data_IF_187769432228
#
_entry.id   IF_187769432228
#
_cell.length_a   1.000
_cell.length_b   1.000
_cell.length_c   1.000
_cell.angle_alpha   90.00
_cell.angle_beta   90.00
_cell.angle_gamma   90.00
#
_symmetry.space_group_name_H-M   'P 1'
#
loop_
_entity.id
_entity.type
_entity.pdbx_description
1 polymer ?
#
# COMPACT_ATOMS: atom_id res chain seq x y z
N UNK A 1 8.01 14.96 -3.49
CA UNK A 1 7.36 14.48 -4.59
C UNK A 1 5.78 13.83 -4.19
N UNK A 2 4.77 14.05 -5.61
CA UNK A 2 3.74 13.47 -5.58
C UNK A 2 2.89 13.05 -7.17
N UNK A 3 2.25 11.75 -6.57
CA UNK A 3 1.96 11.34 -8.21
C UNK A 3 0.47 12.35 -8.41
N UNK A 4 0.23 12.81 -9.45
CA UNK A 4 -0.99 13.98 -9.81
C UNK A 4 -1.81 12.97 -9.37
N UNK A 5 -2.35 11.54 -10.45
CA UNK A 5 -3.13 11.21 -10.70
C UNK A 5 -3.98 10.34 -9.33
N UNK A 6 -2.64 10.28 -8.19
CA UNK A 6 -3.58 9.85 -6.99
C UNK A 6 -4.07 10.75 -6.10
N UNK A 7 -4.19 11.90 -7.17
CA UNK A 7 -4.88 13.06 -5.96
C UNK A 7 -5.73 13.62 -6.98
N UNK A 8 -6.25 13.28 -7.60
CA UNK A 8 -7.39 13.25 -8.62
C UNK A 8 -8.78 13.24 -7.97
N UNK A 9 -9.85 13.37 -8.22
CA UNK A 9 -11.14 13.48 -7.58
C UNK A 9 -12.05 11.74 -7.39
N UNK A 10 -11.62 10.68 -8.08
CA UNK A 10 -11.57 9.18 -7.23
C UNK A 10 -10.38 8.30 -6.72
N UNK A 11 -9.23 9.21 -6.79
CA UNK A 11 -8.23 8.80 -5.85
C UNK A 11 -7.58 8.77 -4.71
N UNK A 12 -8.13 10.43 -4.30
CA UNK A 12 -7.77 11.02 -3.14
C UNK A 12 -9.13 11.31 -2.19
N UNK A 13 -9.17 11.40 -1.20
CA UNK A 13 -10.69 12.19 -0.12
C UNK A 13 -9.75 13.43 -0.01
N UNK A 14 -10.57 14.13 0.97
CA UNK A 14 -10.18 15.49 1.01
C UNK A 14 -8.97 15.50 2.53
N UNK A 15 -9.17 14.55 3.14
CA UNK A 15 -7.59 14.11 4.39
C UNK A 15 -6.50 14.04 3.57
N UNK A 16 -6.46 13.80 2.31
CA UNK A 16 -5.48 13.48 1.51
C UNK A 16 -4.88 14.26 0.63
N UNK A 17 -5.46 15.24 0.29
CA UNK A 17 -5.59 16.67 0.05
C UNK A 17 -4.98 17.25 0.92
N UNK A 18 -5.54 17.45 1.97
CA UNK A 18 -5.63 18.39 3.05
C UNK A 18 -3.70 18.00 3.64
N UNK A 19 -3.23 16.64 3.60
CA UNK A 19 -2.49 16.70 4.10
C UNK A 19 -0.93 17.26 3.00
N UNK A 20 -1.20 16.93 1.26
CA UNK A 20 -0.41 17.61 0.69
C UNK A 20 -0.50 18.89 0.92
N UNK A 21 -1.47 19.82 1.00
CA UNK A 21 -1.59 21.10 1.43
C UNK A 21 -0.74 21.60 2.66
N UNK A 22 -0.61 20.35 3.56
CA UNK A 22 0.09 20.70 4.74
C UNK A 22 1.80 20.66 4.40
N UNK A 23 1.85 19.85 3.09
CA UNK A 23 3.30 19.54 3.31
C UNK A 23 3.38 21.07 2.67
N UNK A 24 2.62 21.82 1.64
CA UNK A 24 2.62 22.97 0.97
C UNK A 24 3.10 24.41 1.98
N UNK A 25 2.19 23.91 3.10
CA UNK A 25 2.30 25.07 4.30
C UNK A 25 3.78 25.56 5.26
N UNK A 26 4.48 23.98 5.41
CA UNK A 26 5.19 23.41 5.85
C UNK A 26 6.62 24.40 5.37
N UNK A 27 6.54 24.68 3.87
CA UNK A 27 7.35 25.10 3.03
C UNK A 27 8.05 24.46 1.66
N UNK A 28 7.41 22.96 2.04
CA UNK A 28 8.11 21.92 1.37
C UNK A 28 7.64 21.91 -0.09
N UNK A 29 8.81 22.18 -1.12
CA UNK A 29 8.49 21.76 -2.48
C UNK A 29 7.82 20.89 -3.30
N UNK A 30 6.70 20.75 -3.92
CA UNK A 30 5.65 19.84 -4.37
C UNK A 30 5.73 19.89 -5.72
N UNK A 31 6.51 18.81 -5.76
CA UNK A 31 7.15 18.36 -7.42
C UNK A 31 5.98 17.06 -7.71
N UNK A 32 5.39 17.40 -8.72
CA UNK A 32 4.76 16.30 -9.60
C UNK A 32 5.70 15.74 -10.37
N UNK A 33 5.43 13.80 -9.94
CA UNK A 33 6.40 12.70 -10.40
C UNK A 33 5.81 11.71 -10.99
N UNK A 34 6.54 10.95 -12.11
CA UNK A 34 5.51 9.78 -12.90
C UNK A 34 6.31 8.82 -12.35
N UNK A 35 6.25 7.61 -12.52
CA UNK A 35 6.67 6.20 -12.83
C UNK A 35 6.53 5.12 -14.10
N UNK A 36 7.56 4.67 -14.59
CA UNK A 36 7.21 4.24 -15.58
C UNK A 36 6.19 3.40 -15.86
N UNK A 37 5.43 3.01 -16.76
CA UNK A 37 4.34 1.96 -17.26
C UNK A 37 4.55 0.80 -17.10
N UNK A 38 4.81 -0.19 -16.20
CA UNK A 38 4.84 -1.50 -15.52
C UNK A 38 4.23 -2.29 -15.11
N UNK A 39 4.27 -4.01 -15.09
CA UNK A 39 3.28 -4.57 -15.00
C UNK A 39 3.51 -4.40 -12.83
N UNK A 40 3.45 -3.62 -12.72
CA UNK A 40 3.72 -3.82 -11.36
C UNK A 40 3.01 -4.90 -10.15
N UNK A 41 1.55 -4.65 -10.45
CA UNK A 41 1.17 -5.69 -9.61
C UNK A 41 1.68 -7.36 -10.47
N UNK A 42 2.14 -7.32 -11.61
CA UNK A 42 2.69 -9.12 -11.55
C UNK A 42 3.44 -9.66 -10.25
N UNK A 43 4.25 -8.71 -9.80
CA UNK A 43 5.07 -8.79 -8.70
C UNK A 43 4.51 -9.70 -7.61
N UNK A 44 3.33 -9.77 -7.51
CA UNK A 44 2.43 -10.38 -5.91
C UNK A 44 2.27 -11.72 -6.01
N UNK A 45 2.75 -12.38 -7.57
CA UNK A 45 3.40 -13.79 -7.98
C UNK A 45 4.54 -14.38 -7.22
N UNK A 46 5.39 -13.34 -6.67
CA UNK A 46 6.44 -13.43 -5.99
C UNK A 46 6.33 -13.95 -4.74
N UNK A 47 5.59 -12.71 -3.83
CA UNK A 47 4.83 -13.81 -2.43
C UNK A 47 3.68 -14.48 -2.79
N UNK A 48 3.06 -14.82 -3.30
CA UNK A 48 2.61 -16.20 -3.33
C UNK A 48 3.17 -16.95 -4.29
N UNK A 49 4.07 -17.47 -4.35
CA UNK A 49 5.20 -18.31 -4.63
C UNK A 49 5.65 -18.61 -3.57
N UNK A 50 6.34 -17.41 -2.53
CA UNK A 50 7.16 -17.90 -0.92
C UNK A 50 6.41 -18.48 0.19
N UNK A 51 4.91 -17.70 -0.17
CA UNK A 51 3.63 -18.54 1.08
C UNK A 51 3.34 -19.47 0.51
N UNK A 52 3.51 -20.13 -0.49
CA UNK A 52 3.04 -21.27 -1.20
C UNK A 52 3.77 -22.44 -0.87
N UNK A 53 5.20 -21.87 -1.27
CA UNK A 53 6.24 -22.90 -0.51
C UNK A 53 6.61 -22.93 1.46
N UNK A 54 6.30 -21.67 2.25
CA UNK A 54 6.40 -21.68 2.88
C UNK A 54 5.10 -22.43 3.88
N UNK A 55 3.91 -22.37 3.38
CA UNK A 55 2.46 -23.25 3.96
C UNK A 55 2.75 -24.43 3.54
N UNK A 56 3.47 -24.94 2.80
CA UNK A 56 3.40 -26.38 2.07
C UNK A 56 2.70 -27.42 2.52
N UNK A 57 3.20 -27.88 3.42
CA UNK A 57 2.39 -28.56 4.64
C UNK A 57 0.97 -28.83 4.52
N UNK A 58 0.16 -27.23 4.63
CA UNK A 58 -1.28 -27.48 4.63
C UNK A 58 -2.03 -27.69 3.24
N UNK A 59 -1.36 -27.01 2.40
CA UNK A 59 -1.98 -27.30 0.91
C UNK A 59 -2.00 -28.93 0.59
N UNK A 60 -0.37 -29.87 0.95
CA UNK A 60 -0.27 -31.10 1.03
C UNK A 60 -1.03 -32.57 1.37
N UNK A 61 -0.73 -31.69 2.95
CA UNK A 61 -1.79 -32.57 3.57
C UNK A 61 -3.30 -31.87 3.94
N UNK A 62 -3.49 -31.01 3.01
CA UNK A 62 -5.48 -30.93 2.42
C UNK A 62 -5.80 -30.14 4.09
N UNK A 63 -4.88 -29.80 4.90
CA UNK A 63 -5.37 -28.86 6.43
C UNK A 63 -5.67 -28.07 6.19
N UNK A 64 -4.85 -26.69 5.09
CA UNK A 64 -6.00 -25.48 4.56
C UNK A 64 -7.21 -25.63 4.60
N UNK A 65 -7.77 -26.91 4.45
CA UNK A 65 -9.42 -27.27 4.42
C UNK A 65 -10.02 -26.39 5.71
N UNK A 66 -9.00 -26.56 6.70
CA UNK A 66 -9.98 -26.20 8.14
C UNK A 66 -9.79 -24.72 8.25
N UNK A 67 -9.41 -24.34 7.46
CA UNK A 67 -9.25 -22.32 7.51
C UNK A 67 -10.74 -21.73 7.27
N UNK A 68 -11.07 -21.32 8.43
CA UNK A 68 -12.26 -20.39 7.97
C UNK A 68 -12.52 -19.80 6.99
N UNK A 69 -11.89 -19.47 6.16
CA UNK A 69 -12.05 -18.40 4.73
C UNK A 69 -11.46 -19.74 3.41
N UNK A 70 -12.36 -19.79 2.54
CA UNK A 70 -12.37 -20.74 1.52
C UNK A 70 -12.85 -20.52 0.30
N UNK A 71 -13.25 -18.69 0.09
CA UNK A 71 -13.67 -18.32 -0.99
C UNK A 71 -12.30 -18.08 -2.41
N UNK A 72 -12.17 -18.35 -3.52
CA UNK A 72 -11.57 -17.44 -4.57
C UNK A 72 -10.42 -16.58 -4.30
N UNK A 73 -10.45 -15.70 -3.23
CA UNK A 73 -9.98 -14.76 -3.30
C UNK A 73 -8.65 -15.26 -1.56
N UNK A 74 -9.46 -16.62 -1.19
CA UNK A 74 -8.84 -17.01 0.16
C UNK A 74 -7.47 -17.36 -0.14
N UNK A 75 -6.43 -17.17 1.10
CA UNK A 75 -5.30 -17.45 1.09
C UNK A 75 -5.35 -18.98 0.71
N UNK A 76 -5.92 -20.23 0.75
CA UNK A 76 -5.90 -21.84 0.73
C UNK A 76 -6.17 -21.83 -0.83
N UNK A 77 -6.57 -21.07 -1.51
CA UNK A 77 -7.14 -21.43 -3.34
C UNK A 77 -5.63 -20.06 -3.61
N UNK A 78 -4.93 -19.14 -3.18
CA UNK A 78 -3.72 -18.84 -3.37
C UNK A 78 -2.69 -19.36 -3.70
N UNK A 79 -2.68 -20.46 -2.65
CA UNK A 79 -1.47 -21.23 -2.52
C UNK A 79 -1.57 -22.40 -3.35
N UNK A 80 -2.59 -23.15 -3.76
CA UNK A 80 -2.43 -23.99 -4.92
C UNK A 80 -2.43 -23.31 -5.94
N UNK A 81 -3.24 -22.34 -6.17
CA UNK A 81 -2.79 -21.45 -7.77
C UNK A 81 -1.62 -21.16 -7.56
N UNK A 82 -0.56 -20.97 -7.06
CA UNK A 82 0.50 -20.53 -6.78
C UNK A 82 1.29 -21.47 -7.19
N UNK A 83 0.91 -22.97 -7.00
CA UNK A 83 1.86 -24.03 -7.35
C UNK A 83 1.96 -24.10 -9.21
N UNK A 84 0.95 -23.46 -10.13
CA UNK A 84 0.46 -23.09 -11.42
C UNK A 84 2.11 -22.36 -11.84
N UNK A 85 2.68 -21.51 -11.09
CA UNK A 85 4.03 -21.00 -11.34
C UNK A 85 5.20 -21.69 -11.75
N UNK A 86 5.75 -21.43 -12.52
CA UNK A 86 6.68 -22.20 -12.79
C UNK A 86 8.27 -21.96 -12.90
N UNK A 87 9.25 -22.33 -12.81
CA UNK A 87 10.07 -21.85 -12.34
C UNK A 87 10.53 -20.32 -13.16
N UNK A 88 10.27 -20.56 -14.83
CA UNK A 88 10.93 -19.56 -15.46
C UNK A 88 9.82 -18.11 -15.65
N UNK A 89 8.67 -18.79 -15.08
CA UNK A 89 7.73 -17.45 -14.55
C UNK A 89 8.48 -17.01 -13.23
N UNK A 90 8.96 -17.66 -12.70
CA UNK A 90 9.60 -16.73 -11.14
C UNK A 90 10.68 -15.94 -11.28
N UNK A 91 11.57 -16.77 -12.13
CA UNK A 91 12.83 -15.89 -12.90
C UNK A 91 12.47 -14.52 -14.06
N UNK A 92 11.65 -14.41 -14.38
CA UNK A 92 11.13 -13.37 -15.24
C UNK A 92 10.70 -12.35 -14.58
N UNK A 93 9.59 -12.97 -13.39
CA UNK A 93 9.22 -12.16 -12.29
C UNK A 93 10.61 -11.27 -11.50
N UNK A 94 11.76 -12.12 -10.88
CA UNK A 94 12.65 -11.42 -10.41
C UNK A 94 13.57 -10.23 -11.83
N UNK A 95 13.21 -10.61 -13.06
CA UNK A 95 13.60 -9.31 -13.81
C UNK A 95 13.03 -8.43 -14.12
N UNK A 96 11.76 -8.49 -13.76
CA UNK A 96 10.43 -7.42 -13.64
C UNK A 96 11.11 -6.59 -12.59
N UNK A 97 11.28 -7.62 -11.31
CA UNK A 97 11.81 -6.75 -9.93
C UNK A 97 12.58 -5.79 -9.72
N UNK A 98 13.91 -6.18 -10.74
CA UNK A 98 14.99 -5.48 -11.40
C UNK A 98 14.39 -3.94 -11.98
N UNK A 99 13.78 -4.04 -13.05
CA UNK A 99 13.41 -3.14 -13.76
C UNK A 99 12.52 -1.75 -12.83
N UNK A 100 11.81 -2.63 -12.03
CA UNK A 100 11.12 -2.22 -10.73
C UNK A 100 12.11 -1.42 -9.59
N UNK A 101 13.23 -1.60 -9.58
CA UNK A 101 14.22 -1.16 -8.72
C UNK A 101 15.05 -0.25 -9.45
N UNK A 102 15.17 -0.09 -10.88
CA UNK A 102 15.48 1.12 -11.51
C UNK A 102 14.67 2.30 -11.65
N UNK A 103 13.34 2.01 -11.55
CA UNK A 103 12.31 3.17 -11.43
C UNK A 103 12.25 3.70 -10.63
N UNK A 104 12.13 2.85 -9.34
CA UNK A 104 12.33 3.43 -7.98
C UNK A 104 13.86 4.48 -7.33
N UNK A 105 14.47 3.82 -7.77
CA UNK A 105 16.04 4.90 -7.47
C UNK A 105 15.98 5.90 -8.55
N UNK A 106 15.31 6.11 -9.77
CA UNK A 106 14.95 7.28 -10.80
C UNK A 106 14.60 7.92 -10.08
N UNK A 107 13.02 7.79 -9.74
CA UNK A 107 12.25 8.70 -8.64
C UNK A 107 12.79 9.43 -8.12
N UNK A 108 13.51 8.57 -6.61
CA UNK A 108 14.51 8.91 -5.60
C UNK A 108 15.47 9.89 -6.00
N UNK A 109 15.95 9.86 -7.15
CA UNK A 109 16.69 10.59 -8.25
C UNK A 109 16.18 12.33 -8.10
N UNK A 110 14.91 12.48 -8.34
CA UNK A 110 14.25 13.86 -8.54
C UNK A 110 13.39 14.15 -6.72
N UNK A 111 13.67 13.75 -6.13
CA UNK A 111 12.92 13.84 -4.72
C UNK A 111 13.26 13.13 -3.43
N UNK A 112 13.38 13.92 -2.50
CA UNK A 112 13.74 13.16 -1.26
C UNK A 112 12.81 12.19 -0.50
N UNK A 113 11.67 13.07 -0.95
CA UNK A 113 10.37 11.74 -0.65
C UNK A 113 9.01 12.11 -1.50
N UNK A 114 8.58 10.88 -1.02
CA UNK A 114 7.01 10.83 -2.20
C UNK A 114 6.09 10.88 -1.14
N UNK A 115 4.99 11.53 -1.20
CA UNK A 115 3.79 11.41 -0.21
C UNK A 115 2.86 11.23 -0.80
N UNK A 116 1.93 10.40 -0.18
CA UNK A 116 0.42 10.35 -1.05
C UNK A 116 -0.62 9.16 -0.50
N UNK A 117 -1.70 8.99 -0.86
CA UNK A 117 -2.60 8.11 -0.15
C UNK A 117 -2.02 6.99 -0.41
N UNK A 118 -2.81 5.97 0.68
CA UNK A 118 -1.75 4.63 1.32
C UNK A 118 -2.23 3.69 -0.17
N UNK A 119 -3.31 4.06 -1.17
CA UNK A 119 -3.12 3.45 -2.80
C UNK A 119 -2.30 4.28 -3.66
N UNK A 120 -1.47 5.06 -3.28
CA UNK A 120 -0.36 5.67 -4.61
C UNK A 120 -0.13 5.06 -5.65
N UNK A 121 -0.57 4.93 -6.37
CA UNK A 121 0.12 4.64 -7.94
C UNK A 121 0.28 2.57 -7.55
N UNK A 122 1.32 2.72 -8.24
CA UNK A 122 2.13 1.17 -7.97
C UNK A 122 2.69 1.27 -6.31
N UNK A 123 2.99 1.98 -5.76
CA UNK A 123 4.05 2.42 -4.55
C UNK A 123 3.76 1.41 -3.22
N UNK A 124 2.48 0.83 -3.30
CA UNK A 124 2.71 -0.39 -2.00
C UNK A 124 3.15 -1.83 -2.85
N UNK A 125 2.66 -2.46 -3.74
CA UNK A 125 3.55 -3.02 -4.30
C UNK A 125 5.16 -2.65 -4.46
N UNK A 126 5.16 -1.92 -5.34
CA UNK A 126 6.91 -1.38 -5.26
C UNK A 126 7.54 -1.14 -4.57
N UNK A 127 7.16 -0.48 -3.56
CA UNK A 127 8.36 -0.30 -2.03
C UNK A 127 8.83 -1.69 -1.39
N UNK A 128 7.11 -2.21 -1.82
CA UNK A 128 7.50 -4.07 -0.94
C UNK A 128 8.14 -4.52 -1.45
N UNK A 129 7.90 -4.63 -3.32
CA UNK A 129 9.05 -6.02 -3.90
C UNK A 129 10.58 -4.76 -3.66
N UNK A 130 10.70 -3.68 -3.65
CA UNK A 130 12.31 -3.30 -3.82
C UNK A 130 12.72 -2.84 -2.42
N UNK A 131 11.96 -3.39 -1.36
CA UNK A 131 12.78 -2.67 -0.08
C UNK A 131 12.93 -1.32 -0.07
N UNK A 132 11.72 -0.66 -0.04
CA UNK A 132 12.11 1.48 -0.14
C UNK A 132 11.02 1.50 1.10
N UNK A 133 11.63 2.42 1.91
CA UNK A 133 10.86 2.72 3.24
C UNK A 133 9.67 3.32 3.21
N UNK A 134 8.94 2.91 3.98
CA UNK A 134 7.57 3.59 4.30
C UNK A 134 7.02 3.90 5.18
N UNK A 135 6.63 5.13 5.65
CA UNK A 135 6.20 5.56 6.91
C UNK A 135 4.86 6.04 6.50
N UNK A 136 3.83 5.17 7.09
CA UNK A 136 2.38 5.34 6.77
C UNK A 136 2.00 6.52 8.12
N UNK A 137 1.47 7.31 8.77
CA UNK A 137 0.95 8.48 9.22
C UNK A 137 -0.63 9.04 9.48
N UNK A 138 -1.20 9.29 10.42
CA UNK A 138 -2.25 9.52 10.82
C UNK A 138 -2.68 11.10 10.25
N UNK A 139 -3.14 11.22 9.15
CA UNK A 139 -3.73 12.64 8.71
C UNK A 139 -5.33 12.96 9.35
N UNK A 140 -6.25 12.44 8.97
CA UNK A 140 -7.39 12.89 9.71
C UNK A 140 -8.01 11.94 9.91
N UNK A 141 -9.69 11.91 9.55
CA UNK A 141 -10.68 11.22 10.16
C UNK A 141 -11.97 11.18 9.10
N UNK A 142 -12.54 10.28 8.69
CA UNK A 142 -13.66 9.83 7.89
C UNK A 142 -15.13 9.43 8.80
N UNK A 143 -16.24 9.52 8.46
CA UNK A 143 -17.24 9.21 9.01
C UNK A 143 -17.66 7.99 8.08
N UNK A 144 -17.12 6.65 7.98
CA UNK A 144 -17.68 5.71 6.71
C UNK A 144 -18.04 4.27 7.59
N UNK A 145 -18.92 3.99 6.63
CA UNK A 145 -19.31 2.56 6.88
C UNK A 145 -18.76 1.86 7.74
N UNK A 146 -18.72 0.37 8.12
CA UNK A 146 -18.07 -0.71 8.33
C UNK A 146 -18.02 -0.90 6.67
N UNK A 147 -16.73 -2.00 6.81
CA UNK A 147 -16.39 -2.22 5.43
C UNK A 147 -16.26 -3.84 5.36
N UNK A 148 -16.45 -4.37 4.05
CA UNK A 148 -16.30 -5.65 4.06
C UNK A 148 -15.11 -6.62 3.91
N UNK A 149 -14.28 -7.56 4.12
CA UNK A 149 -13.16 -8.15 3.83
C UNK A 149 -12.50 -7.86 3.18
N UNK A 150 -11.13 -7.36 3.18
CA UNK A 150 -9.89 -7.23 2.57
C UNK A 150 -8.89 -8.32 1.92
N UNK A 151 -9.10 -7.92 0.77
CA UNK A 151 -7.84 -9.47 0.39
C UNK A 151 -6.79 -9.10 -0.41
N UNK A 152 -5.98 -9.82 -0.41
CA UNK A 152 -4.84 -9.72 -1.61
C UNK A 152 -5.00 -11.11 -2.68
N UNK A 153 -5.94 -11.78 -2.64
CA UNK A 153 -6.10 -13.02 -3.45
C UNK A 153 -6.25 -13.20 -4.64
N UNK A 154 -6.19 -11.54 -5.26
CA UNK A 154 -6.56 -11.32 -6.93
C UNK A 154 -5.94 -10.18 -7.14
N UNK A 155 -4.58 -10.55 -6.80
CA UNK A 155 -2.92 -9.77 -7.34
C UNK A 155 -3.36 -8.25 -7.15
N UNK A 156 -3.82 -8.14 -6.65
CA UNK A 156 -4.08 -6.53 -5.94
C UNK A 156 -4.91 -6.50 -4.59
N UNK A 157 -4.69 -5.53 -3.73
CA UNK A 157 -5.27 -4.68 -2.76
C UNK A 157 -6.63 -4.45 -2.69
N UNK A 158 -7.62 -5.45 -1.85
CA UNK A 158 -8.86 -4.78 -2.30
C UNK A 158 -9.05 -4.26 -0.42
N UNK A 159 -9.92 -3.27 -0.08
CA UNK A 159 -10.43 -3.04 1.18
C UNK A 159 -11.06 -3.16 1.97
N UNK A 160 -11.93 -4.17 1.19
CA UNK A 160 -13.79 -4.34 1.58
C UNK A 160 -14.44 -3.20 0.61
N UNK A 161 -15.87 -3.22 0.71
CA UNK A 161 -16.47 -2.31 0.17
C UNK A 161 -17.50 -1.93 1.49
N UNK A 162 -17.52 -0.56 1.33
CA UNK A 162 -18.19 0.43 2.56
C UNK A 162 -19.53 0.08 2.46
N UNK A 163 -20.00 -0.47 3.54
CA UNK A 163 -21.59 -0.15 3.98
C UNK A 163 -22.34 0.99 3.53
N UNK A 164 -22.27 1.63 2.77
CA UNK A 164 -23.12 2.84 2.60
C UNK A 164 -24.54 3.24 2.99
N UNK A 165 -25.16 2.06 3.35
CA UNK A 165 -26.89 2.12 4.41
C UNK A 165 -26.56 2.12 5.59
N UNK A 166 -25.55 1.74 6.06
CA UNK A 166 -25.13 1.09 7.67
C UNK A 166 -24.97 2.37 8.69
N UNK A 167 -24.42 2.23 10.02
CA UNK A 167 -24.13 2.92 10.60
C UNK A 167 -22.52 3.51 10.36
N UNK A 168 -22.28 4.82 10.07
CA UNK A 168 -20.78 5.15 10.19
C UNK A 168 -20.27 5.22 11.18
N UNK A 169 -19.12 5.17 11.34
CA UNK A 169 -17.81 5.30 12.31
C UNK A 169 -16.94 6.38 11.96
N UNK A 170 -16.32 6.88 13.59
CA UNK A 170 -15.23 7.47 12.98
C UNK A 170 -13.99 7.01 12.80
N UNK A 171 -13.46 6.86 11.73
CA UNK A 171 -12.31 6.15 11.09
C UNK A 171 -11.20 6.88 10.83
N UNK A 172 -9.77 6.79 11.58
CA UNK A 172 -8.61 7.29 11.75
C UNK A 172 -8.17 7.34 9.83
N UNK A 173 -8.02 8.12 8.42
CA UNK A 173 -7.41 8.18 7.37
C UNK A 173 -5.73 8.33 7.71
N UNK A 174 -5.10 7.59 7.08
CA UNK A 174 -4.11 7.76 6.82
C UNK A 174 -3.06 8.22 5.63
N UNK A 175 -2.11 9.07 5.69
CA UNK A 175 -1.22 9.07 4.60
C UNK A 175 0.04 8.24 4.40
N UNK A 176 0.40 8.32 3.54
CA UNK A 176 1.83 7.31 3.20
C UNK A 176 3.04 7.94 2.69
N UNK A 177 4.32 8.26 3.27
CA UNK A 177 5.05 8.72 2.76
C UNK A 177 6.44 7.97 2.27
N UNK A 178 7.21 7.75 1.07
CA UNK A 178 8.01 6.84 0.70
C UNK A 178 9.35 7.54 0.27
N UNK A 179 10.36 6.76 0.97
CA UNK A 179 12.04 7.22 0.92
C UNK A 179 12.69 6.60 -0.14
N UNK A 180 14.11 7.17 -0.26
CA UNK A 180 15.03 6.47 -1.04
C UNK A 180 15.52 5.34 0.43
N UNK A 181 16.31 4.12 -0.49
CA UNK A 181 17.12 3.15 0.07
C UNK A 181 18.08 3.36 1.31
N UNK A 182 17.81 3.16 2.71
CA UNK A 182 18.68 3.54 3.51
C UNK A 182 18.74 4.80 3.84
N UNK A 183 17.87 5.87 3.70
CA UNK A 183 17.88 7.32 3.72
C UNK A 183 16.44 7.53 4.44
N UNK A 184 16.21 6.77 5.68
CA UNK A 184 14.44 7.17 6.58
C UNK A 184 14.52 8.54 6.85
N UNK A 185 15.82 9.58 7.12
CA UNK A 185 15.93 10.18 7.99
C UNK A 185 14.81 11.84 7.49
N UNK A 186 15.26 11.69 5.87
CA UNK A 186 13.97 12.67 5.10
C UNK A 186 12.47 12.45 5.48
N UNK A 187 12.28 11.02 5.32
CA UNK A 187 11.04 10.62 5.48
C UNK A 187 10.28 10.53 7.11
N UNK A 188 11.33 10.48 8.16
CA UNK A 188 10.87 10.69 9.62
C UNK A 188 10.75 12.08 9.51
N UNK A 189 11.79 12.72 9.23
CA UNK A 189 11.72 14.53 9.68
C UNK A 189 10.27 14.97 8.89
N UNK A 190 10.12 14.77 7.82
CA UNK A 190 8.82 15.10 7.06
C UNK A 190 7.58 14.80 8.14
N UNK A 191 7.42 13.03 8.26
CA UNK A 191 6.67 12.47 8.87
C UNK A 191 6.59 13.48 10.53
N UNK A 192 7.37 13.85 11.13
CA UNK A 192 7.38 14.62 12.45
C UNK A 192 6.25 15.89 12.16
N UNK A 193 6.87 16.64 10.80
CA UNK A 193 6.86 17.76 10.94
C UNK A 193 5.17 17.96 10.61
N UNK A 194 4.90 16.79 9.55
CA UNK A 194 3.10 16.83 9.34
C UNK A 194 2.55 16.45 10.24
N UNK A 195 2.85 15.58 11.19
CA UNK A 195 2.33 14.91 12.31
C UNK A 195 1.98 16.32 12.97
N UNK A 196 2.91 17.26 13.65
CA UNK A 196 2.82 18.25 14.60
C UNK A 196 1.37 19.43 13.65
N UNK A 197 1.44 19.34 12.02
CA UNK A 197 1.03 20.40 11.64
C UNK A 197 -0.42 19.85 11.14
N UNK A 198 -0.57 18.74 10.97
CA UNK A 198 -2.29 18.06 11.39
C UNK A 198 -2.61 17.78 12.42
N UNK A 199 -2.16 17.88 13.00
CA UNK A 199 -2.07 18.00 15.06
C UNK A 199 -3.63 16.66 15.26
N UNK A 200 -3.69 15.99 14.68
CA UNK A 200 -4.80 14.32 14.76
C UNK A 200 -4.69 13.21 15.47
N UNK A 201 -2.93 13.56 15.79
CA UNK A 201 -2.26 12.19 16.57
C UNK A 201 -2.35 11.63 17.95
N UNK A 202 -3.01 12.86 18.75
CA UNK A 202 -3.53 12.46 20.09
C UNK A 202 -4.89 11.88 20.00
N UNK A 203 -5.81 12.19 19.32
CA UNK A 203 -6.95 11.48 19.09
C UNK A 203 -7.37 10.10 19.22
N UNK A 204 -8.42 9.38 20.27
CA UNK A 204 -8.05 8.19 20.64
C UNK A 204 -9.51 7.38 19.95
N UNK A 205 -9.37 6.66 19.76
CA UNK A 205 -10.35 5.56 19.40
C UNK A 205 -11.17 5.76 20.61
N UNK A 206 -12.97 5.90 20.88
CA UNK A 206 -13.67 5.42 21.37
C UNK A 206 -14.21 3.72 20.98
N UNK A 207 -14.92 2.85 22.22
CA UNK A 207 -15.75 2.11 21.61
C UNK A 207 -16.93 2.23 20.87
N UNK A 208 -17.44 1.70 19.85
CA UNK A 208 -18.40 1.71 19.51
C UNK A 208 -19.92 1.95 20.36
N UNK A 209 -20.43 2.65 20.88
CA UNK A 209 -21.52 2.60 21.20
C UNK A 209 -22.86 2.36 20.53
#
# INVERSE_FOLDING_TARGET
GYIEAAFADEGANDVDRAALEAARRLGYELVPVTLPDLPYGALMNIVYAEAAAAFEALTLENTDDTLTWQDDGAWPNTFRKARFLSAVDHVQLDRLRYLVMQALDGLFTEVDALIGPFMTGPMLVASNFTGHPCLHLRAGFLDIGSRSLASLGAGKLTVGEEDQSGKTFTVPQGISLWGRLFEEGPILNLGMALERELGVATRRPTFAS
#
